data_IF_136133618445
#
_entry.id   IF_136133618445
#
_cell.length_a   1.000
_cell.length_b   1.000
_cell.length_c   1.000
_cell.angle_alpha   90.00
_cell.angle_beta   90.00
_cell.angle_gamma   90.00
#
_symmetry.space_group_name_H-M   'P 1'
#
loop_
_entity.id
_entity.type
_entity.pdbx_description
1 polymer ?
#
# COMPACT_ATOMS: atom_id res chain seq x y z
N UNK A 1 51.00 78.20 32.97
CA UNK A 1 52.77 78.19 32.21
C UNK A 1 52.54 77.25 31.02
N UNK A 2 53.01 77.07 29.98
CA UNK A 2 52.95 76.19 28.61
C UNK A 2 52.15 74.90 28.89
N UNK A 3 51.61 75.13 28.19
CA UNK A 3 51.01 74.16 27.12
C UNK A 3 52.06 72.96 25.97
N UNK A 4 51.85 71.76 26.41
CA UNK A 4 52.43 70.95 25.54
C UNK A 4 51.29 70.29 24.59
N UNK A 5 51.09 69.86 23.50
CA UNK A 5 50.38 69.65 22.61
C UNK A 5 50.99 68.43 22.23
N UNK A 6 50.38 67.31 22.21
CA UNK A 6 50.81 65.82 21.52
C UNK A 6 49.54 65.92 20.60
N UNK A 7 50.52 65.02 19.66
CA UNK A 7 49.42 65.18 18.28
C UNK A 7 49.39 63.00 18.70
N UNK A 8 48.22 63.41 18.05
CA UNK A 8 47.90 61.36 18.11
C UNK A 8 47.77 61.36 16.40
N UNK A 9 48.60 60.74 15.91
CA UNK A 9 48.44 60.03 14.33
C UNK A 9 47.52 58.65 14.42
N UNK A 10 46.34 58.86 13.26
CA UNK A 10 45.74 57.79 13.46
C UNK A 10 46.05 57.18 12.37
N UNK A 11 46.31 55.44 12.46
CA UNK A 11 46.92 54.71 11.63
C UNK A 11 44.93 53.99 11.06
N UNK A 12 44.74 54.14 9.86
CA UNK A 12 43.39 53.70 9.01
C UNK A 12 44.11 52.59 8.47
N UNK A 13 43.66 50.94 9.21
CA UNK A 13 43.88 49.42 9.09
C UNK A 13 42.78 49.50 7.74
N UNK A 14 43.08 49.54 6.63
CA UNK A 14 42.15 48.78 5.62
C UNK A 14 42.24 47.17 5.99
N UNK A 15 40.79 46.92 6.07
CA UNK A 15 40.07 45.36 6.03
C UNK A 15 39.80 45.27 4.53
N UNK A 16 40.73 44.92 3.99
CA UNK A 16 40.38 44.04 2.61
C UNK A 16 39.37 42.79 3.01
N UNK A 17 38.30 42.93 2.91
CA UNK A 17 37.09 42.13 2.83
C UNK A 17 37.50 41.11 1.69
N UNK A 18 37.86 39.75 2.15
CA UNK A 18 38.17 38.94 1.55
C UNK A 18 36.76 38.18 1.10
N UNK A 19 35.68 38.42 0.38
CA UNK A 19 34.54 37.99 -0.44
C UNK A 19 34.89 36.54 -0.89
N UNK A 20 34.30 35.51 0.12
CA UNK A 20 34.10 34.31 -0.43
C UNK A 20 32.73 34.55 -1.01
N UNK A 21 33.22 33.33 -2.13
CA UNK A 21 31.64 33.30 -2.79
C UNK A 21 30.83 32.35 -2.15
N UNK A 22 29.70 32.62 -1.67
CA UNK A 22 28.54 31.97 -2.00
C UNK A 22 28.52 30.46 -2.90
N UNK A 23 29.47 29.52 -2.73
CA UNK A 23 28.84 28.26 -3.66
C UNK A 23 27.56 28.29 -3.17
N UNK A 24 26.29 29.04 -4.25
CA UNK A 24 25.00 27.78 -4.31
C UNK A 24 25.33 26.27 -4.45
N UNK A 25 25.42 25.81 -2.85
CA UNK A 25 25.32 24.00 -3.24
C UNK A 25 24.11 24.13 -3.81
N UNK A 26 24.70 24.22 -4.95
CA UNK A 26 23.48 23.21 -5.80
C UNK A 26 22.87 21.79 -4.74
N UNK A 27 21.48 21.89 -4.60
CA UNK A 27 20.75 20.59 -4.20
C UNK A 27 21.28 19.30 -4.45
N UNK A 28 21.69 18.53 -4.03
CA UNK A 28 22.49 16.70 -4.53
C UNK A 28 21.34 16.19 -5.30
N UNK A 29 21.20 16.33 -6.58
CA UNK A 29 20.41 15.64 -7.34
C UNK A 29 20.02 14.41 -6.38
N UNK A 30 18.38 14.07 -6.07
CA UNK A 30 18.50 13.13 -5.09
C UNK A 30 17.25 12.39 -5.84
N UNK A 31 16.81 11.08 -5.56
CA UNK A 31 15.29 10.74 -5.93
C UNK A 31 14.00 11.10 -4.82
N UNK A 32 13.35 12.01 -4.89
CA UNK A 32 12.49 12.15 -4.03
C UNK A 32 11.62 11.30 -3.88
N UNK A 33 11.68 10.54 -3.02
CA UNK A 33 9.94 9.79 -3.26
C UNK A 33 9.59 10.18 -1.21
N UNK A 34 9.00 11.31 -1.31
CA UNK A 34 7.51 11.84 -0.14
C UNK A 34 6.70 10.56 0.59
N UNK A 35 7.09 9.91 1.99
CA UNK A 35 6.35 9.35 2.43
C UNK A 35 5.00 9.86 2.79
N UNK A 36 3.71 9.62 2.18
CA UNK A 36 2.75 9.61 3.36
C UNK A 36 2.05 8.63 4.52
N UNK A 37 2.04 8.93 5.71
CA UNK A 37 2.11 8.46 6.75
C UNK A 37 0.99 8.58 7.94
N UNK A 38 0.32 7.72 8.68
CA UNK A 38 -0.55 7.89 9.52
C UNK A 38 -0.28 7.46 10.66
N UNK A 39 0.75 7.71 11.40
CA UNK A 39 1.94 7.54 12.78
C UNK A 39 0.62 8.12 13.95
N UNK A 40 0.21 8.59 13.84
CA UNK A 40 -0.79 8.94 14.65
C UNK A 40 -2.57 9.00 14.44
N UNK A 41 -3.87 8.72 15.28
CA UNK A 41 -5.02 8.91 14.85
C UNK A 41 -5.20 7.26 15.11
N UNK A 42 -6.70 7.21 14.61
CA UNK A 42 -7.54 5.89 14.58
C UNK A 42 -7.00 4.94 14.06
N UNK A 43 -6.14 4.71 13.51
CA UNK A 43 -5.46 3.67 12.45
C UNK A 43 -3.73 3.52 12.63
N UNK A 44 -3.09 4.44 13.63
CA UNK A 44 -1.75 4.34 13.57
C UNK A 44 -1.52 2.61 13.51
N UNK A 45 -1.97 1.86 14.55
CA UNK A 45 -1.38 0.40 14.70
C UNK A 45 -1.16 0.46 13.39
N UNK A 46 -2.03 0.01 12.07
CA UNK A 46 -1.42 -0.63 10.91
C UNK A 46 -0.32 0.73 10.24
N UNK A 47 -0.60 1.84 10.17
CA UNK A 47 0.37 2.93 9.70
C UNK A 47 1.83 3.08 9.95
N UNK A 48 2.16 2.73 11.06
CA UNK A 48 3.16 2.38 11.68
C UNK A 48 4.13 1.79 11.03
N UNK A 49 3.64 0.22 11.28
CA UNK A 49 4.40 -0.80 10.65
C UNK A 49 4.88 -0.66 9.60
N UNK A 50 3.67 0.02 8.62
CA UNK A 50 3.92 0.05 7.20
C UNK A 50 4.93 1.38 6.96
N UNK A 51 4.87 2.21 7.75
CA UNK A 51 5.89 3.13 7.29
C UNK A 51 7.23 2.83 8.27
N UNK A 52 7.23 2.45 9.06
CA UNK A 52 8.57 1.30 9.23
C UNK A 52 9.41 0.88 7.89
N UNK A 53 8.59 -0.52 7.72
CA UNK A 53 8.84 -0.95 6.66
C UNK A 53 9.39 -0.12 5.93
N UNK A 54 8.97 0.43 4.88
CA UNK A 54 9.05 1.29 3.87
C UNK A 54 10.36 2.45 4.25
N UNK A 55 10.39 2.77 4.88
CA UNK A 55 11.62 3.80 5.62
C UNK A 55 13.04 2.70 5.62
N UNK A 56 12.74 1.78 6.30
CA UNK A 56 14.23 0.83 6.53
C UNK A 56 14.46 0.57 5.22
N UNK A 57 13.60 0.39 4.31
CA UNK A 57 14.36 -0.75 3.13
C UNK A 57 14.76 0.63 2.34
N UNK A 58 13.99 1.58 1.99
CA UNK A 58 14.99 2.74 1.38
C UNK A 58 15.78 3.23 2.19
N UNK A 59 16.40 3.35 2.85
CA UNK A 59 17.35 3.36 3.97
C UNK A 59 18.22 2.60 3.79
N UNK A 60 17.72 1.49 3.98
CA UNK A 60 18.92 0.03 3.70
C UNK A 60 19.94 0.03 2.15
N UNK A 61 19.38 0.41 1.33
CA UNK A 61 19.32 0.52 -0.23
C UNK A 61 20.41 2.09 0.29
N UNK A 62 19.68 3.76 0.75
CA UNK A 62 21.35 4.09 0.29
C UNK A 62 22.37 4.30 1.56
N UNK A 63 22.64 3.53 2.38
CA UNK A 63 23.08 2.74 3.46
C UNK A 63 24.51 1.87 2.53
N UNK A 64 23.23 0.69 1.79
CA UNK A 64 24.34 -0.58 1.68
C UNK A 64 25.02 0.01 0.25
N UNK A 65 23.79 0.56 -1.02
CA UNK A 65 24.24 0.43 -1.79
C UNK A 65 24.89 1.76 -2.85
N UNK A 66 24.06 3.10 -1.80
CA UNK A 66 24.60 4.72 -1.87
C UNK A 66 23.43 5.33 -2.88
N UNK A 67 21.85 4.21 -2.72
CA UNK A 67 20.76 4.81 -3.44
C UNK A 67 20.65 3.84 -4.49
N UNK A 68 20.20 4.28 -5.64
CA UNK A 68 19.67 3.89 -6.55
C UNK A 68 20.16 3.94 -7.87
N UNK A 69 20.82 3.33 -8.88
CA UNK A 69 21.93 3.75 -9.90
C UNK A 69 23.07 5.08 -9.18
N UNK A 70 23.36 4.23 -8.37
CA UNK A 70 24.10 6.21 -7.47
C UNK A 70 23.80 7.24 -7.19
N UNK A 71 22.48 7.37 -6.81
CA UNK A 71 21.94 8.49 -6.73
C UNK A 71 21.30 7.87 -5.63
N UNK A 72 21.18 8.96 -4.24
CA UNK A 72 20.85 8.93 -2.74
C UNK A 72 18.78 9.32 -3.35
N UNK A 73 18.09 8.52 -1.93
CA UNK A 73 16.82 8.74 -2.28
C UNK A 73 16.67 9.41 -1.42
N UNK A 74 16.05 10.98 -1.50
CA UNK A 74 15.15 11.77 -0.29
C UNK A 74 14.21 11.14 0.03
N UNK A 75 14.14 10.12 1.27
CA UNK A 75 12.81 10.31 2.00
C UNK A 75 12.42 11.05 2.81
N UNK A 76 10.98 12.06 2.55
CA UNK A 76 10.54 13.03 4.00
C UNK A 76 8.73 12.14 3.98
N UNK A 77 9.09 12.15 5.35
CA UNK A 77 7.35 11.80 5.94
C UNK A 77 6.36 13.13 5.74
N UNK A 78 5.43 12.83 5.66
CA UNK A 78 3.73 13.86 5.64
C UNK A 78 3.05 12.91 6.17
N UNK A 79 2.58 13.62 7.93
CA UNK A 79 1.67 13.10 8.49
C UNK A 79 0.21 13.40 8.01
N UNK A 80 -0.55 12.38 7.91
CA UNK A 80 -1.93 12.87 7.46
C UNK A 80 -3.05 12.16 8.05
N UNK A 81 -2.53 11.85 9.20
CA UNK A 81 -3.68 11.11 10.68
C UNK A 81 -5.05 10.50 9.67
N UNK A 82 -4.51 9.69 8.15
CA UNK A 82 -5.97 8.93 7.91
C UNK A 82 -6.55 9.93 7.22
N UNK A 83 -6.01 10.78 7.53
CA UNK A 83 -7.60 12.37 6.85
C UNK A 83 -7.21 12.90 5.63
N UNK A 84 -8.64 12.90 5.04
CA UNK A 84 -8.19 13.10 3.71
C UNK A 84 -8.12 14.44 3.04
N UNK A 85 -8.39 15.56 3.96
CA UNK A 85 -7.76 16.71 3.68
C UNK A 85 -6.04 17.03 3.89
N UNK A 86 -5.59 16.87 4.87
CA UNK A 86 -4.46 16.37 5.58
C UNK A 86 -3.61 15.72 4.48
N UNK A 87 -4.10 14.57 3.57
CA UNK A 87 -3.30 13.93 2.47
C UNK A 87 -3.53 14.84 1.24
N UNK A 88 -4.61 15.81 1.09
CA UNK A 88 -4.31 16.88 0.14
C UNK A 88 -3.61 18.13 0.16
N UNK A 89 -3.20 18.36 1.50
CA UNK A 89 -2.36 19.20 2.18
C UNK A 89 -0.64 18.59 2.04
N UNK A 90 -0.57 17.25 2.73
CA UNK A 90 0.80 16.80 1.93
C UNK A 90 0.74 16.73 0.60
N UNK A 91 -0.17 16.54 -0.40
CA UNK A 91 0.64 16.65 -1.63
C UNK A 91 0.84 17.77 -2.26
N UNK A 92 -0.19 18.91 -1.72
CA UNK A 92 0.34 20.38 -2.11
C UNK A 92 1.32 20.69 -1.63
N UNK A 93 1.96 20.36 -0.49
CA UNK A 93 2.98 20.69 -0.01
C UNK A 93 4.17 20.33 -0.80
N UNK A 94 4.56 18.73 -1.36
CA UNK A 94 5.53 18.60 -2.31
C UNK A 94 5.43 18.19 -3.86
N UNK A 95 3.97 18.47 -4.36
CA UNK A 95 4.04 18.05 -5.51
C UNK A 95 5.22 19.28 -6.46
N UNK A 96 5.40 20.61 -6.11
CA UNK A 96 6.51 21.08 -6.70
C UNK A 96 7.72 21.00 -6.77
N UNK A 97 7.97 20.15 -5.68
CA UNK A 97 9.01 19.78 -5.44
C UNK A 97 9.96 18.34 -5.93
N UNK A 98 9.52 18.21 -7.51
CA UNK A 98 10.05 16.86 -8.46
C UNK A 98 9.38 15.67 -7.85
N UNK A 99 8.38 14.97 -6.99
CA UNK A 99 8.59 13.89 -6.24
C UNK A 99 7.92 12.94 -7.67
N UNK A 100 8.77 11.97 -7.42
CA UNK A 100 8.75 10.42 -8.52
C UNK A 100 7.13 10.20 -8.17
N UNK A 101 7.04 9.74 -7.16
CA UNK A 101 5.27 8.98 -6.81
C UNK A 101 5.00 9.17 -5.81
N UNK A 102 3.61 9.66 -5.31
CA UNK A 102 2.88 9.89 -4.08
C UNK A 102 2.29 8.06 -3.69
N UNK A 103 2.37 8.08 -2.95
CA UNK A 103 2.08 6.97 -2.05
C UNK A 103 0.92 7.17 -0.74
N UNK A 104 -0.70 7.46 -1.23
CA UNK A 104 -1.05 8.28 -0.28
C UNK A 104 -1.50 7.15 1.03
N UNK A 105 -1.37 5.23 0.90
CA UNK A 105 -1.83 4.74 2.11
C UNK A 105 -3.16 5.03 2.64
N UNK A 106 -4.42 5.34 1.79
CA UNK A 106 -5.65 5.10 2.29
C UNK A 106 -6.25 5.63 0.70
N UNK A 107 -7.32 4.86 1.04
CA UNK A 107 -8.33 4.88 -0.35
C UNK A 107 -8.80 6.33 -0.52
N UNK A 108 -9.39 6.72 0.56
CA UNK A 108 -10.00 8.04 0.75
C UNK A 108 -9.31 9.00 0.30
N UNK A 109 -7.78 8.88 0.44
CA UNK A 109 -6.72 9.86 -0.16
C UNK A 109 -6.69 9.84 -1.18
N UNK A 110 -6.54 8.39 -1.47
CA UNK A 110 -6.32 8.23 -3.03
C UNK A 110 -7.37 8.91 -4.20
N UNK A 111 -8.57 8.79 -3.87
CA UNK A 111 -9.87 9.18 -4.49
C UNK A 111 -9.87 10.54 -4.41
N UNK A 112 -9.05 11.53 -3.41
CA UNK A 112 -9.11 13.08 -3.45
C UNK A 112 -8.02 13.04 -4.87
N UNK A 113 -6.74 12.45 -4.75
CA UNK A 113 -5.63 12.92 -5.44
C UNK A 113 -6.04 11.89 -7.30
N UNK A 114 -6.99 11.51 -7.36
CA UNK A 114 -7.00 10.88 -8.73
C UNK A 114 -7.51 11.87 -9.59
N UNK A 115 -7.93 13.35 -9.41
CA UNK A 115 -8.09 14.12 -10.39
C UNK A 115 -6.75 14.88 -10.87
N UNK A 116 -6.09 14.99 -9.62
CA UNK A 116 -4.81 16.08 -9.57
C UNK A 116 -3.61 15.54 -10.51
N UNK A 117 -3.56 13.59 -10.51
CA UNK A 117 -2.40 13.52 -10.54
C UNK A 117 -1.74 13.03 -12.34
N UNK A 118 -3.21 13.40 -13.15
CA UNK A 118 -3.17 13.74 -14.63
C UNK A 118 -2.95 15.44 -14.97
N UNK A 119 -3.13 16.25 -13.97
CA UNK A 119 -2.57 17.49 -13.78
C UNK A 119 -1.53 18.22 -13.73
N UNK A 120 -0.84 17.32 -12.19
CA UNK A 120 0.23 17.40 -12.28
C UNK A 120 1.48 16.15 -12.58
N UNK A 121 1.43 15.64 -13.17
CA UNK A 121 1.84 14.90 -14.09
C UNK A 121 2.66 13.93 -12.83
N UNK A 122 2.20 13.58 -11.80
CA UNK A 122 3.03 12.59 -10.52
C UNK A 122 1.87 11.65 -10.79
N UNK A 123 2.65 10.25 -10.48
CA UNK A 123 2.45 8.93 -10.42
C UNK A 123 1.89 9.13 -9.14
N UNK A 124 0.62 8.18 -9.06
CA UNK A 124 0.19 7.57 -7.74
C UNK A 124 0.56 6.37 -7.43
N UNK A 125 1.12 6.08 -6.83
CA UNK A 125 0.78 4.51 -6.27
C UNK A 125 -0.17 4.20 -5.10
N UNK A 126 -1.42 3.53 -5.05
CA UNK A 126 -1.82 3.04 -4.13
C UNK A 126 -2.22 1.60 -3.89
N UNK A 127 -0.93 0.85 -3.82
CA UNK A 127 -1.04 -0.56 -3.13
C UNK A 127 -2.00 -1.10 -2.74
N UNK A 128 -2.62 -1.14 -3.76
CA UNK A 128 -3.90 -2.32 -3.36
C UNK A 128 -4.65 -1.42 -2.45
N UNK A 129 -5.13 -0.19 -2.70
CA UNK A 129 -5.95 0.76 -1.73
C UNK A 129 -6.87 0.77 -3.38
N UNK A 130 -8.13 1.08 -3.14
CA UNK A 130 -8.99 1.63 -4.04
C UNK A 130 -8.11 2.62 -4.58
N UNK A 131 -8.92 3.22 -6.24
CA UNK A 131 -9.98 2.89 -6.73
C UNK A 131 -9.26 1.53 -7.63
N UNK A 132 -10.24 0.58 -7.67
CA UNK A 132 -10.05 -0.68 -8.58
C UNK A 132 -9.94 -0.48 -10.20
N UNK A 133 -10.96 0.18 -10.14
CA UNK A 133 -10.98 0.73 -12.03
C UNK A 133 -10.03 1.91 -12.04
N UNK A 134 -9.68 2.31 -11.15
CA UNK A 134 -8.03 2.73 -11.69
C UNK A 134 -6.71 2.16 -12.25
N UNK A 135 -6.83 0.34 -12.19
CA UNK A 135 -6.08 -0.70 -12.59
C UNK A 135 -5.61 -0.38 -14.33
N UNK A 136 -7.44 0.14 -14.89
CA UNK A 136 -7.43 0.85 -16.51
C UNK A 136 -6.61 1.72 -17.00
N UNK A 137 -5.02 1.52 -17.07
CA UNK A 137 -4.52 2.42 -17.47
C UNK A 137 -4.52 3.31 -18.60
N UNK A 138 -5.40 3.46 -19.48
CA UNK A 138 -5.52 3.84 -20.42
C UNK A 138 -6.57 5.34 -20.02
N UNK A 139 -7.41 4.86 -19.33
CA UNK A 139 -8.63 5.98 -18.71
C UNK A 139 -7.55 6.77 -17.54
N UNK A 140 -6.71 5.89 -16.60
CA UNK A 140 -6.14 6.54 -15.12
C UNK A 140 -4.47 5.96 -15.62
N UNK A 141 -4.07 7.49 -16.44
CA UNK A 141 -2.64 6.62 -17.14
C UNK A 141 -1.69 7.61 -15.50
N UNK A 142 -2.09 7.89 -14.65
CA UNK A 142 -0.97 8.35 -13.42
C UNK A 142 -1.75 7.91 -12.19
N UNK A 143 -2.32 6.16 -12.35
CA UNK A 143 -2.45 6.12 -10.95
C UNK A 143 -2.14 4.33 -10.96
N UNK A 144 -1.78 3.91 -10.60
CA UNK A 144 -0.97 2.20 -10.22
C UNK A 144 -1.69 1.67 -8.74
N UNK A 145 -2.08 0.62 -8.75
CA UNK A 145 -2.25 -0.60 -7.76
C UNK A 145 -1.72 -1.41 -7.50
N UNK A 146 -0.33 -1.75 -8.23
CA UNK A 146 0.32 -2.90 -7.90
C UNK A 146 0.46 -3.40 -6.54
N UNK A 147 0.58 -4.49 -5.76
CA UNK A 147 0.21 -5.62 -6.66
C UNK A 147 -0.92 -6.29 -7.16
N UNK A 148 -2.63 -5.37 -6.16
CA UNK A 148 -3.43 -5.88 -6.57
C UNK A 148 -4.52 -4.92 -6.95
N UNK A 149 -5.92 -5.20 -7.03
CA UNK A 149 -7.09 -4.22 -6.74
C UNK A 149 -7.82 -5.23 -6.10
N UNK A 150 -9.10 -4.26 -5.20
CA UNK A 150 -10.11 -5.18 -4.47
C UNK A 150 -11.04 -6.07 -5.06
N UNK A 151 -11.26 -5.70 -6.75
CA UNK A 151 -12.10 -6.64 -7.03
C UNK A 151 -11.61 -7.43 -7.40
N UNK A 152 -9.99 -7.55 -7.73
CA UNK A 152 -9.36 -8.98 -8.08
C UNK A 152 -9.21 -9.42 -6.79
N UNK A 153 -8.76 -8.83 -5.38
CA UNK A 153 -8.79 -10.06 -4.73
C UNK A 153 -10.59 -10.36 -3.97
N UNK A 154 -11.43 -9.98 -4.18
CA UNK A 154 -12.65 -10.57 -4.11
C UNK A 154 -12.75 -12.02 -4.93
N UNK A 155 -12.44 -11.57 -5.87
CA UNK A 155 -12.67 -13.08 -6.91
C UNK A 155 -11.60 -14.05 -6.46
N UNK A 156 -10.67 -13.99 -5.86
CA UNK A 156 -9.39 -14.54 -4.96
C UNK A 156 -10.10 -14.88 -4.30
N UNK A 157 -10.72 -14.72 -3.05
CA UNK A 157 -11.59 -14.51 -2.00
C UNK A 157 -12.48 -15.85 -2.06
N UNK A 158 -13.52 -15.36 -3.06
CA UNK A 158 -14.55 -16.75 -4.17
C UNK A 158 -13.85 -17.64 -4.31
N UNK A 159 -12.21 -17.80 -5.10
CA UNK A 159 -12.03 -19.12 -5.51
C UNK A 159 -11.36 -19.93 -4.84
N UNK A 160 -10.85 -19.34 -2.89
CA UNK A 160 -10.26 -19.65 -2.49
C UNK A 160 -10.86 -20.46 -1.49
N UNK A 161 -12.70 -20.00 -1.53
CA UNK A 161 -13.85 -20.57 -0.64
C UNK A 161 -14.22 -21.85 -1.47
N UNK A 162 -14.24 -21.46 -3.00
CA UNK A 162 -14.92 -22.34 -3.85
C UNK A 162 -14.09 -23.81 -3.50
N UNK A 163 -12.63 -23.34 -3.49
CA UNK A 163 -11.79 -24.66 -3.37
C UNK A 163 -11.86 -25.64 -2.30
N UNK A 164 -12.37 -25.16 -0.92
CA UNK A 164 -12.76 -25.50 0.33
C UNK A 164 -14.35 -26.18 0.07
N UNK A 165 -14.96 -25.78 -0.50
CA UNK A 165 -15.82 -26.73 -1.13
C UNK A 165 -15.96 -27.81 -1.90
N UNK A 166 -14.67 -27.92 -2.31
CA UNK A 166 -14.28 -29.02 -3.37
C UNK A 166 -14.07 -28.97 -4.57
N UNK A 167 -13.94 -27.65 -4.91
CA UNK A 167 -14.02 -27.37 -6.56
C UNK A 167 -13.75 -26.00 -7.14
N UNK A 168 -14.29 -25.82 -8.35
CA UNK A 168 -14.18 -24.45 -8.90
C UNK A 168 -15.63 -23.56 -8.33
N UNK A 169 -15.80 -21.77 -9.07
CA UNK A 169 -16.75 -21.16 -8.52
C UNK A 169 -17.96 -21.32 -8.09
N UNK A 170 -18.53 -22.54 -9.27
CA UNK A 170 -19.87 -23.60 -9.51
C UNK A 170 -20.33 -23.77 -8.01
N UNK A 171 -19.04 -24.71 -6.88
CA UNK A 171 -18.74 -25.00 -6.13
C UNK A 171 -20.20 -24.08 -4.61
N UNK A 172 -20.07 -22.87 -5.61
CA UNK A 172 -20.82 -22.01 -4.18
C UNK A 172 -22.23 -21.84 -4.52
N UNK A 173 -23.05 -22.39 -5.73
CA UNK A 173 -23.83 -22.75 -5.46
C UNK A 173 -24.92 -22.86 -4.57
N UNK A 174 -25.97 -21.97 -4.06
CA UNK A 174 -26.57 -22.48 -2.75
C UNK A 174 -26.23 -21.96 -1.64
N UNK A 175 -25.14 -21.66 -1.40
CA UNK A 175 -24.35 -21.02 -0.10
C UNK A 175 -24.60 -20.02 0.02
N UNK A 176 -24.32 -19.41 1.27
CA UNK A 176 -24.78 -17.81 1.80
C UNK A 176 -23.02 -17.39 2.12
N UNK A 177 -22.98 -16.28 1.56
CA UNK A 177 -21.03 -15.64 1.68
C UNK A 177 -22.05 -14.52 2.42
N UNK A 178 -21.63 -14.63 3.89
CA UNK A 178 -21.44 -13.01 4.77
C UNK A 178 -20.24 -12.20 4.46
N UNK A 179 -20.69 -10.64 4.06
CA UNK A 179 -19.91 -9.84 3.48
C UNK A 179 -19.89 -9.12 5.18
N UNK A 180 -18.86 -8.98 5.98
CA UNK A 180 -18.59 -7.80 7.00
C UNK A 180 -17.80 -6.80 6.58
N UNK A 181 -17.88 -5.37 6.52
CA UNK A 181 -17.31 -4.29 5.83
C UNK A 181 -17.42 -3.06 6.85
N UNK A 182 -15.85 -2.28 6.62
CA UNK A 182 -16.01 -1.32 7.24
C UNK A 182 -16.76 -0.45 6.08
N UNK A 183 -17.67 0.43 6.82
CA UNK A 183 -19.03 1.09 6.13
C UNK A 183 -18.45 2.37 5.53
N UNK A 184 -17.44 2.60 4.09
CA UNK A 184 -17.11 3.72 3.66
C UNK A 184 -16.51 3.46 2.53
N UNK A 185 -15.71 4.01 1.51
CA UNK A 185 -15.65 3.99 0.10
C UNK A 185 -15.27 2.64 -0.11
N UNK A 186 -13.90 2.72 1.06
CA UNK A 186 -13.00 1.01 0.83
C UNK A 186 -13.45 -0.12 0.98
N UNK A 187 -14.55 -0.60 2.09
CA UNK A 187 -15.28 -1.58 2.40
C UNK A 187 -16.86 -1.70 1.74
N UNK A 188 -17.04 -0.64 1.08
CA UNK A 188 -18.27 -0.98 -0.05
C UNK A 188 -17.66 -1.47 -1.49
N UNK A 189 -16.37 -1.13 -1.80
CA UNK A 189 -15.81 -1.37 -3.19
C UNK A 189 -15.85 -2.61 -4.02
N UNK A 190 -15.88 -3.65 -3.07
CA UNK A 190 -16.25 -4.95 -3.87
C UNK A 190 -17.35 -5.15 -3.81
N UNK A 191 -18.32 -4.70 -3.46
CA UNK A 191 -19.79 -5.35 -3.49
C UNK A 191 -20.44 -5.24 -4.79
N UNK A 192 -20.18 -4.35 -5.77
CA UNK A 192 -20.69 -4.76 -6.89
C UNK A 192 -20.21 -6.05 -7.73
N UNK A 193 -19.07 -5.90 -7.62
CA UNK A 193 -18.44 -7.62 -8.03
C UNK A 193 -19.24 -9.13 -7.25
N UNK A 194 -18.94 -8.68 -6.23
CA UNK A 194 -19.73 -9.71 -4.89
C UNK A 194 -20.94 -10.13 -5.98
N UNK A 195 -21.74 -9.12 -6.20
CA UNK A 195 -23.12 -9.72 -6.07
C UNK A 195 -23.20 -9.93 -7.89
N UNK A 196 -22.06 -9.62 -8.78
CA UNK A 196 -22.17 -10.07 -9.45
C UNK A 196 -21.78 -11.71 -10.08
N UNK A 197 -20.91 -12.19 -9.05
CA UNK A 197 -20.53 -13.40 -8.83
C UNK A 197 -21.61 -13.98 -8.26
N UNK A 198 -22.39 -13.22 -7.83
CA UNK A 198 -23.81 -14.30 -6.87
C UNK A 198 -24.41 -14.53 -7.47
N UNK A 199 -24.56 -13.45 -8.61
CA UNK A 199 -25.62 -14.07 -9.45
C UNK A 199 -25.21 -14.81 -10.80
N UNK A 200 -23.94 -15.16 -11.28
CA UNK A 200 -23.93 -15.95 -11.82
C UNK A 200 -23.49 -17.37 -11.47
N UNK A 201 -23.08 -17.81 -10.39
CA UNK A 201 -22.52 -19.12 -9.40
C UNK A 201 -23.50 -19.27 -8.72
N UNK A 202 -24.77 -18.29 -8.12
CA UNK A 202 -26.03 -19.05 -7.86
C UNK A 202 -25.96 -18.95 -6.81
N UNK A 203 -25.09 -18.06 -5.74
CA UNK A 203 -24.52 -18.13 -4.11
C UNK A 203 -25.64 -16.75 -3.64
N UNK A 204 -25.85 -16.81 -2.23
CA UNK A 204 -27.00 -15.83 -1.78
C UNK A 204 -25.86 -14.84 -0.87
N UNK A 205 -25.93 -13.36 -0.86
CA UNK A 205 -25.41 -12.35 -0.37
C UNK A 205 -25.88 -12.10 1.29
N UNK A 206 -25.04 -11.89 1.99
CA UNK A 206 -25.33 -10.96 3.55
C UNK A 206 -24.60 -10.06 3.65
N UNK A 207 -25.06 -8.83 3.54
CA UNK A 207 -24.11 -7.98 3.88
C UNK A 207 -24.45 -6.94 4.99
N UNK A 208 -23.01 -6.60 5.56
CA UNK A 208 -23.18 -6.61 7.09
C UNK A 208 -22.33 -5.75 7.41
N UNK A 209 -22.72 -4.10 7.24
CA UNK A 209 -21.75 -2.62 7.41
C UNK A 209 -21.47 -2.65 8.72
N UNK A 210 -20.50 -2.13 9.23
CA UNK A 210 -19.89 -1.31 10.38
C UNK A 210 -19.56 0.10 10.11
N UNK A 211 -19.84 0.74 10.54
CA UNK A 211 -19.70 1.89 10.51
C UNK A 211 -18.45 2.75 11.36
N UNK A 212 -18.37 3.46 11.15
CA UNK A 212 -17.23 4.10 11.78
C UNK A 212 -17.16 4.39 13.19
N UNK A 213 -18.33 4.75 13.34
CA UNK A 213 -18.77 4.65 14.91
C UNK A 213 -18.82 3.42 15.50
N UNK A 214 -19.21 1.82 15.03
CA UNK A 214 -19.41 0.84 15.77
C UNK A 214 -18.20 0.27 15.71
N UNK A 215 -16.90 0.43 15.20
CA UNK A 215 -15.70 -0.39 14.69
C UNK A 215 -15.28 -1.09 16.19
N UNK A 216 -15.62 -1.12 17.36
CA UNK A 216 -15.69 -1.54 18.83
C UNK A 216 -16.97 -1.88 19.44
N UNK A 217 -17.70 -1.86 18.44
CA UNK A 217 -19.39 -1.83 19.34
C UNK A 217 -19.81 -3.29 18.06
N UNK A 218 -19.26 -4.80 18.16
CA UNK A 218 -20.45 -5.24 17.18
C UNK A 218 -20.95 -6.23 17.35
N UNK A 219 -21.00 -6.44 18.41
CA UNK A 219 -22.04 -7.41 19.20
C UNK A 219 -23.39 -7.96 19.08
N UNK A 220 -23.64 -6.74 18.43
CA UNK A 220 -25.68 -6.76 18.08
C UNK A 220 -25.24 -7.28 16.30
N UNK A 221 -24.52 -6.63 15.34
CA UNK A 221 -24.34 -7.49 14.15
C UNK A 221 -23.79 -8.89 14.47
N UNK A 222 -22.91 -9.10 15.01
CA UNK A 222 -22.57 -10.56 15.51
C UNK A 222 -23.61 -11.35 15.64
N UNK A 223 -24.58 -11.13 16.81
CA UNK A 223 -25.58 -11.63 17.03
C UNK A 223 -26.81 -12.12 15.63
N UNK A 224 -26.58 -10.82 14.94
CA UNK A 224 -27.27 -11.38 13.36
C UNK A 224 -26.57 -12.41 13.05
N UNK A 225 -25.10 -12.60 12.20
CA UNK A 225 -24.67 -12.86 11.81
C UNK A 225 -24.56 -14.59 12.59
N UNK A 226 -25.13 -14.52 13.67
CA UNK A 226 -25.04 -15.86 14.50
C UNK A 226 -26.92 -16.34 14.13
N UNK A 227 -27.82 -15.44 13.98
CA UNK A 227 -29.04 -15.88 13.21
C UNK A 227 -28.99 -16.10 11.94
N UNK A 228 -28.23 -15.85 10.99
CA UNK A 228 -28.34 -15.76 9.98
C UNK A 228 -27.71 -16.89 9.23
N UNK A 229 -26.60 -17.40 9.80
CA UNK A 229 -25.65 -18.60 9.72
C UNK A 229 -25.45 -18.59 8.13
N UNK A 230 -24.23 -17.67 7.46
CA UNK A 230 -24.00 -17.73 6.75
C UNK A 230 -22.92 -18.77 6.68
N UNK A 231 -22.23 -19.85 5.46
CA UNK A 231 -21.42 -20.74 5.26
C UNK A 231 -20.05 -20.48 5.19
N UNK A 232 -19.56 -19.13 4.62
CA UNK A 232 -18.19 -18.67 5.28
C UNK A 232 -18.58 -17.07 5.49
N UNK A 233 -18.16 -16.47 5.74
CA UNK A 233 -17.80 -14.56 5.83
C UNK A 233 -16.77 -14.32 5.79
N UNK A 234 -16.41 -13.19 4.48
CA UNK A 234 -15.55 -12.16 4.23
C UNK A 234 -15.71 -11.25 5.51
N UNK A 235 -14.35 -10.70 5.55
CA UNK A 235 -14.13 -9.57 5.95
C UNK A 235 -13.22 -8.73 4.98
N UNK A 236 -14.10 -7.35 5.10
CA UNK A 236 -13.43 -6.04 4.41
C UNK A 236 -13.40 -4.63 5.43
N UNK A 237 -12.58 -5.15 6.26
CA UNK A 237 -12.17 -4.49 7.62
C UNK A 237 -11.05 -3.89 7.59
N UNK A 238 -11.19 -2.67 8.70
CA UNK A 238 -9.63 -2.05 8.85
C UNK A 238 -9.71 -1.19 10.42
N UNK A 239 -8.41 -1.09 10.97
CA UNK A 239 -8.21 -0.13 12.09
C UNK A 239 -8.68 -1.35 12.89
N UNK A 240 -9.39 -0.74 14.36
CA UNK A 240 -9.93 -1.32 15.37
C UNK A 240 -11.17 -2.34 15.03
N UNK A 241 -11.37 -1.85 13.95
CA UNK A 241 -12.78 -3.07 13.39
C UNK A 241 -12.41 -4.41 13.46
N UNK A 242 -11.07 -4.38 13.10
CA UNK A 242 -10.88 -6.15 12.65
C UNK A 242 -10.36 -7.02 14.05
N UNK A 243 -9.93 -6.55 15.04
CA UNK A 243 -9.90 -7.23 16.18
C UNK A 243 -10.74 -7.50 17.10
N UNK A 244 -11.94 -6.28 17.32
CA UNK A 244 -13.44 -6.35 17.28
C UNK A 244 -14.14 -7.62 16.47
N UNK A 245 -14.19 -7.99 15.55
CA UNK A 245 -14.77 -8.65 14.83
C UNK A 245 -14.36 -10.01 14.78
N UNK A 246 -12.93 -10.52 15.18
CA UNK A 246 -12.33 -11.47 15.37
C UNK A 246 -12.64 -12.16 16.67
N UNK A 247 -12.90 -11.07 17.33
CA UNK A 247 -12.91 -11.39 19.13
C UNK A 247 -14.52 -11.87 18.84
N UNK A 248 -15.56 -11.02 18.68
CA UNK A 248 -17.21 -11.26 18.41
C UNK A 248 -17.48 -12.70 17.89
N UNK A 249 -16.38 -12.88 16.74
CA UNK A 249 -17.23 -14.01 15.81
C UNK A 249 -16.60 -15.37 16.54
N UNK A 250 -15.40 -15.06 17.74
CA UNK A 250 -14.76 -16.69 18.75
C UNK A 250 -16.16 -16.45 19.45
N UNK A 251 -16.58 -15.50 20.03
CA UNK A 251 -17.70 -15.06 21.25
C UNK A 251 -18.68 -15.45 20.86
N UNK A 252 -19.46 -15.69 19.55
CA UNK A 252 -20.35 -16.32 19.01
C UNK A 252 -20.29 -17.39 18.39
N UNK A 253 -19.18 -18.28 18.45
CA UNK A 253 -18.95 -19.41 18.22
C UNK A 253 -18.58 -19.72 16.30
N UNK A 254 -18.61 -18.92 15.97
CA UNK A 254 -18.59 -18.97 14.51
C UNK A 254 -17.32 -19.77 14.42
N UNK A 255 -17.66 -20.79 13.40
CA UNK A 255 -16.44 -21.15 12.74
C UNK A 255 -15.06 -20.28 12.00
N UNK A 256 -13.94 -19.85 12.87
CA UNK A 256 -13.07 -19.06 12.36
C UNK A 256 -12.19 -19.84 10.73
N UNK A 257 -12.47 -21.05 10.64
CA UNK A 257 -11.93 -21.70 9.06
C UNK A 257 -13.03 -21.59 8.12
N UNK A 258 -14.07 -21.02 8.51
CA UNK A 258 -14.66 -20.15 7.61
C UNK A 258 -14.77 -18.47 8.00
N UNK A 259 -13.66 -18.27 8.42
CA UNK A 259 -13.54 -16.36 8.05
C UNK A 259 -12.94 -16.05 7.66
N UNK A 260 -13.09 -15.29 6.85
CA UNK A 260 -11.72 -14.86 5.36
C UNK A 260 -11.58 -13.30 5.61
N UNK A 261 -10.15 -12.30 6.16
CA UNK A 261 -10.23 -11.14 5.56
C UNK A 261 -9.42 -11.08 4.74
N UNK A 262 -9.58 -9.69 4.28
CA UNK A 262 -9.19 -9.01 3.28
C UNK A 262 -7.49 -8.35 3.79
N UNK A 263 -6.30 -8.77 2.80
CA UNK A 263 -4.84 -8.10 3.19
C UNK A 263 -4.87 -7.26 4.24
N UNK A 264 -5.41 -6.36 4.48
CA UNK A 264 -6.03 -5.32 5.89
C UNK A 264 -6.64 -5.65 6.77
N UNK A 265 -6.79 -7.09 6.92
CA UNK A 265 -7.21 -7.65 8.23
C UNK A 265 -6.47 -8.97 8.24
N UNK A 266 -5.40 -8.80 8.67
CA UNK A 266 -4.69 -9.95 8.31
C UNK A 266 -3.08 -9.45 9.25
N UNK A 267 -2.94 -9.01 10.07
CA UNK A 267 -2.24 -8.34 11.06
C UNK A 267 -1.98 -9.37 12.06
N UNK A 268 -0.62 -9.53 13.15
CA UNK A 268 -0.86 -9.80 13.96
C UNK A 268 -2.02 -9.35 14.96
N UNK A 269 -1.66 -7.82 15.00
CA UNK A 269 -2.86 -7.14 16.06
C UNK A 269 -4.12 -7.54 15.69
N UNK A 270 -4.72 -7.66 14.22
CA UNK A 270 -6.12 -8.43 13.94
C UNK A 270 -6.15 -9.56 14.89
N UNK A 271 -5.70 -10.35 15.28
CA UNK A 271 -6.14 -11.75 15.45
C UNK A 271 -5.64 -12.05 16.99
N UNK A 272 -4.52 -11.63 17.37
CA UNK A 272 -3.51 -11.60 18.89
C UNK A 272 -4.85 -11.42 19.79
N UNK A 273 -5.59 -10.25 19.82
CA UNK A 273 -6.43 -9.89 21.00
C UNK A 273 -8.15 -10.86 21.03
N UNK A 274 -8.10 -11.76 20.23
CA UNK A 274 -8.66 -12.84 20.31
C UNK A 274 -8.52 -14.43 20.98
N UNK A 275 -7.27 -14.33 21.36
CA UNK A 275 -6.78 -15.35 21.80
C UNK A 275 -6.51 -16.60 21.29
N UNK A 276 -6.57 -17.77 22.40
CA UNK A 276 -7.00 -19.23 21.84
C UNK A 276 -8.31 -19.31 20.71
N UNK A 277 -9.58 -18.53 20.97
CA UNK A 277 -10.87 -17.92 20.12
C UNK A 277 -10.56 -17.78 18.42
N UNK A 278 -9.20 -16.97 18.34
CA UNK A 278 -8.82 -16.28 16.61
C UNK A 278 -8.51 -17.16 16.51
N UNK A 279 -8.26 -18.52 16.26
CA UNK A 279 -7.06 -19.90 15.66
C UNK A 279 -8.25 -20.38 14.83
N UNK A 280 -7.53 -20.48 13.55
CA UNK A 280 -8.31 -20.62 12.47
C UNK A 280 -8.90 -19.98 11.75
N UNK A 281 -8.31 -18.50 12.45
CA UNK A 281 -8.76 -16.94 11.51
C UNK A 281 -7.80 -16.98 10.11
N UNK A 282 -8.39 -16.87 8.80
CA UNK A 282 -7.91 -16.68 7.27
C UNK A 282 -7.95 -15.35 7.28
N UNK A 283 -6.44 -14.89 6.53
CA UNK A 283 -6.49 -13.74 5.85
C UNK A 283 -6.10 -13.90 4.17
N UNK A 284 -6.20 -12.80 3.51
CA UNK A 284 -5.82 -13.03 2.17
C UNK A 284 -4.25 -12.22 2.01
N UNK A 285 -3.32 -12.15 1.69
CA UNK A 285 -1.64 -11.52 2.08
C UNK A 285 -1.59 -11.78 0.73
N UNK A 286 -0.70 -10.20 -0.03
CA UNK A 286 0.61 -10.27 -0.93
C UNK A 286 1.90 -10.04 -0.71
N UNK A 287 2.11 -10.33 0.76
CA UNK A 287 4.19 -10.13 0.93
C UNK A 287 3.77 -11.33 1.81
N UNK A 288 4.99 -12.08 2.14
CA UNK A 288 5.09 -13.28 2.80
C UNK A 288 5.25 -12.39 4.67
N UNK A 289 4.92 -13.32 5.82
CA UNK A 289 5.54 -12.90 6.53
C UNK A 289 6.47 -13.68 7.36
N UNK A 290 7.59 -13.14 8.51
CA UNK A 290 8.71 -13.03 8.87
C UNK A 290 9.50 -12.75 8.51
N UNK A 291 10.76 -12.64 9.30
CA UNK A 291 11.95 -11.90 9.38
C UNK A 291 12.86 -12.58 8.19
N UNK A 292 13.10 -13.91 8.13
CA UNK A 292 14.11 -14.72 7.27
C UNK A 292 14.16 -14.73 5.87
N UNK A 293 14.44 -13.56 5.67
CA UNK A 293 15.18 -12.59 4.22
C UNK A 293 16.27 -12.07 4.57
N UNK A 294 17.73 -12.46 3.21
CA UNK A 294 18.39 -11.94 3.19
C UNK A 294 18.43 -10.58 3.60
N UNK A 295 17.25 -9.70 2.68
CA UNK A 295 16.95 -8.42 2.69
C UNK A 295 16.44 -7.36 3.86
N UNK A 296 15.87 -8.58 4.53
CA UNK A 296 15.52 -8.71 6.09
C UNK A 296 16.79 -7.88 6.82
N UNK A 297 17.50 -8.81 6.78
CA UNK A 297 18.97 -9.35 7.65
C UNK A 297 19.76 -8.25 7.17
N UNK A 298 19.81 -7.64 6.06
CA UNK A 298 20.57 -6.46 5.78
C UNK A 298 20.34 -4.90 6.30
N UNK A 299 18.33 -5.17 6.27
CA UNK A 299 18.03 -4.03 6.67
C UNK A 299 18.25 -3.92 8.23
N UNK A 300 18.06 -4.68 9.50
CA UNK A 300 18.76 -4.98 10.57
C UNK A 300 20.05 -4.56 10.47
N UNK A 301 20.75 -5.04 9.63
CA UNK A 301 22.32 -4.37 9.78
C UNK A 301 22.67 -3.00 9.51
N UNK A 302 22.52 -2.52 8.37
CA UNK A 302 22.59 -1.45 7.96
C UNK A 302 21.81 -0.23 8.12
N UNK A 303 20.61 -0.69 8.87
CA UNK A 303 19.42 0.65 9.55
C UNK A 303 19.51 0.36 11.15
N UNK A 304 18.60 -0.74 11.01
CA UNK A 304 18.48 -1.28 12.69
C UNK A 304 19.47 -0.73 13.43
N UNK A 305 20.31 -1.92 13.53
CA UNK A 305 21.78 -1.86 13.93
C UNK A 305 22.71 -0.85 14.46
N UNK A 306 22.11 0.20 13.30
CA UNK A 306 23.50 1.94 12.92
C UNK A 306 22.06 2.81 13.72
N UNK A 307 21.10 2.31 14.45
CA UNK A 307 20.13 3.34 15.16
C UNK A 307 19.56 4.54 14.56
N UNK A 308 19.21 3.88 13.08
CA UNK A 308 18.96 5.07 12.12
C UNK A 308 17.17 4.34 11.62
N UNK A 309 16.74 3.40 12.66
CA UNK A 309 15.10 3.28 12.32
C UNK A 309 14.06 3.44 14.04
N UNK A 310 12.92 3.27 13.43
CA UNK A 310 12.36 3.86 14.29
C UNK A 310 11.68 2.46 14.56
N UNK A 311 11.62 1.06 14.31
CA UNK A 311 11.14 0.24 13.98
C UNK A 311 11.54 -0.93 15.47
N UNK A 312 10.61 -0.95 16.47
CA UNK A 312 10.91 -2.37 17.39
C UNK A 312 11.36 -3.22 17.00
N UNK A 313 12.31 -4.15 16.91
CA UNK A 313 13.05 -5.43 16.91
C UNK A 313 11.96 -6.88 16.43
N UNK A 314 10.76 -6.85 17.39
CA UNK A 314 9.81 -7.26 17.14
C UNK A 314 9.10 -7.12 16.53
N UNK A 315 8.55 -6.16 16.19
CA UNK A 315 8.01 -5.93 14.75
C UNK A 315 8.34 -5.93 12.99
N UNK A 316 9.81 -6.56 13.22
CA UNK A 316 10.83 -6.83 12.21
C UNK A 316 9.90 -8.25 11.75
N UNK A 317 9.18 -7.72 10.37
CA UNK A 317 8.82 -9.41 10.14
C UNK A 317 7.58 -9.88 9.79
N UNK A 318 6.47 -8.91 10.72
CA UNK A 318 4.91 -8.82 10.89
C UNK A 318 4.52 -8.40 9.64
N UNK A 319 3.27 -8.86 9.62
CA UNK A 319 2.66 -8.65 8.34
C UNK A 319 3.06 -7.50 7.47
N UNK A 320 2.55 -6.16 8.51
CA UNK A 320 2.76 -4.90 8.02
C UNK A 320 3.63 -3.98 7.88
N UNK A 321 4.76 -4.50 8.64
CA UNK A 321 6.22 -4.21 8.29
C UNK A 321 6.25 -4.46 6.67
N UNK A 322 6.53 -5.87 7.19
CA UNK A 322 6.48 -6.47 5.52
C UNK A 322 5.84 -5.78 3.95
N UNK A 323 4.88 -5.46 5.07
CA UNK A 323 3.76 -4.97 3.52
C UNK A 323 4.76 -3.41 3.17
N UNK A 324 5.14 -2.59 4.38
CA UNK A 324 6.06 -1.45 4.00
C UNK A 324 7.20 -2.04 3.28
N UNK A 325 7.82 -2.76 3.48
CA UNK A 325 8.87 -3.25 2.63
C UNK A 325 8.65 -3.95 1.17
N UNK A 326 7.39 -4.66 1.12
CA UNK A 326 6.69 -4.74 -0.47
C UNK A 326 6.60 -3.36 -1.06
N UNK A 327 5.91 -2.20 -0.60
CA UNK A 327 6.06 -1.23 -1.03
C UNK A 327 7.14 -0.47 -1.59
N UNK A 328 8.32 -0.23 -0.79
CA UNK A 328 8.97 0.34 -1.15
C UNK A 328 10.00 -0.84 -1.98
N UNK A 329 9.73 -1.96 -1.99
CA UNK A 329 10.46 -2.59 -3.46
C UNK A 329 10.09 -2.21 -4.26
N UNK A 330 8.50 -2.34 -4.61
CA UNK A 330 7.91 -1.62 -5.64
C UNK A 330 8.06 -0.66 -6.27
N UNK A 331 8.51 0.98 -5.44
CA UNK A 331 8.99 1.99 -5.77
C UNK A 331 10.53 2.14 -6.31
N UNK A 332 11.74 1.08 -5.28
CA UNK A 332 12.73 0.64 -6.09
C UNK A 332 12.86 -0.01 -7.27
N UNK A 333 12.20 -0.80 -7.71
CA UNK A 333 12.07 -1.67 -8.80
C UNK A 333 11.68 -0.96 -10.11
N UNK A 334 10.19 0.03 -10.02
CA UNK A 334 9.68 1.61 -10.83
C UNK A 334 11.11 2.19 -11.17
N UNK A 335 11.93 2.67 -10.32
CA UNK A 335 12.86 3.67 -9.78
C UNK A 335 13.84 3.23 -11.61
N UNK A 336 14.25 1.83 -10.54
CA UNK A 336 15.23 0.91 -11.88
C UNK A 336 15.14 0.96 -13.02
N UNK A 337 13.79 0.36 -13.48
CA UNK A 337 13.49 0.44 -14.58
C UNK A 337 12.91 2.01 -15.29
N UNK A 338 13.04 3.20 -14.63
CA UNK A 338 12.37 4.62 -15.44
C UNK A 338 14.00 4.75 -15.53
N UNK A 339 14.76 4.38 -14.70
CA UNK A 339 16.22 4.98 -15.07
C UNK A 339 16.93 4.41 -16.53
N UNK A 340 16.80 2.78 -16.21
CA UNK A 340 17.04 2.02 -17.54
C UNK A 340 16.38 2.47 -18.14
N UNK A 341 15.09 2.86 -18.85
CA UNK A 341 14.26 2.99 -19.89
C UNK A 341 14.62 4.77 -20.50
N UNK A 342 15.14 5.53 -19.66
CA UNK A 342 15.28 6.92 -20.00
C UNK A 342 16.60 7.02 -20.20
N UNK A 343 17.72 6.48 -19.74
CA UNK A 343 19.43 6.61 -19.75
C UNK A 343 19.37 7.75 -18.66
N UNK A 344 18.65 8.21 -17.59
CA UNK A 344 18.76 9.24 -16.58
C UNK A 344 19.48 8.44 -15.85
N UNK A 345 19.88 9.10 -14.50
CA UNK A 345 20.33 8.65 -13.03
C UNK A 345 19.16 9.53 -12.15
N UNK A 346 19.04 10.48 -12.38
CA UNK A 346 18.03 11.42 -12.06
C UNK A 346 17.12 11.50 -12.65
N UNK A 347 15.57 11.22 -12.43
CA UNK A 347 14.17 10.70 -12.73
C UNK A 347 13.36 11.76 -12.55
N UNK A 348 12.14 12.06 -13.36
CA UNK A 348 11.00 12.94 -12.54
C UNK A 348 9.37 11.91 -12.52
N UNK A 349 8.91 12.69 -12.60
CA UNK A 349 7.47 11.84 -12.36
C UNK A 349 7.07 11.39 -13.88
N UNK A 350 7.30 11.79 -15.08
CA UNK A 350 6.81 11.11 -15.98
C UNK A 350 7.72 10.10 -16.46
N UNK A 351 9.13 10.17 -16.16
CA UNK A 351 10.54 9.12 -16.58
C UNK A 351 9.50 8.02 -15.58
N UNK A 352 9.56 8.40 -14.18
CA UNK A 352 8.74 7.15 -12.92
C UNK A 352 7.42 6.54 -13.26
N UNK A 353 6.42 7.33 -14.48
CA UNK A 353 5.45 6.76 -14.85
C UNK A 353 5.49 5.59 -16.12
N UNK A 354 6.72 5.99 -16.80
CA UNK A 354 7.16 4.92 -17.77
C UNK A 354 7.73 3.55 -17.08
N UNK A 355 8.86 3.88 -16.17
CA UNK A 355 8.87 2.77 -15.07
C UNK A 355 8.23 2.10 -14.50
N UNK A 356 6.43 2.35 -13.73
CA UNK A 356 5.78 2.15 -13.54
C UNK A 356 5.00 1.02 -14.30
N UNK A 357 5.11 1.60 -15.96
CA UNK A 357 4.26 0.78 -17.14
C UNK A 357 5.02 -0.25 -17.60
N UNK A 358 6.22 -0.50 -16.83
CA UNK A 358 7.18 -1.57 -18.03
C UNK A 358 7.73 -1.84 -16.31
N UNK A 359 7.39 -2.61 -15.20
CA UNK A 359 7.47 -2.82 -14.07
C UNK A 359 7.39 -3.97 -14.46
N UNK A 360 8.62 -4.91 -13.99
CA UNK A 360 9.01 -6.71 -13.62
C UNK A 360 9.23 -7.02 -13.19
N UNK A 361 8.66 -7.36 -11.72
CA UNK A 361 9.59 -8.47 -10.81
C UNK A 361 9.40 -9.93 -10.79
N UNK A 362 10.37 -10.60 -11.42
CA UNK A 362 10.00 -11.73 -11.58
C UNK A 362 10.23 -12.56 -10.11
N UNK A 363 10.30 -13.93 -10.45
CA UNK A 363 10.80 -15.17 -9.28
C UNK A 363 12.61 -14.65 -9.01
N UNK A 364 12.69 -14.59 -10.44
CA UNK A 364 14.19 -14.55 -10.53
C UNK A 364 15.22 -13.18 -9.49
N UNK A 365 13.85 -12.22 -9.88
CA UNK A 365 13.92 -10.73 -9.48
C UNK A 365 14.07 -10.77 -8.07
N UNK A 366 12.91 -11.37 -7.20
CA UNK A 366 13.01 -11.55 -5.78
C UNK A 366 13.81 -12.15 -5.45
N UNK A 367 14.54 -13.67 -6.09
CA UNK A 367 15.76 -13.69 -5.48
C UNK A 367 16.77 -12.89 -5.35
N UNK A 368 16.92 -12.13 -6.67
CA UNK A 368 18.26 -11.61 -6.69
C UNK A 368 18.18 -10.32 -5.80
N UNK A 369 17.12 -9.75 -5.02
CA UNK A 369 16.89 -8.53 -4.23
C UNK A 369 16.99 -9.21 -2.71
N UNK A 370 17.22 -10.52 -2.31
CA UNK A 370 17.33 -11.16 -1.48
C UNK A 370 15.85 -11.17 -0.86
N UNK A 371 15.15 -11.21 -1.62
CA UNK A 371 13.46 -11.68 -1.04
C UNK A 371 12.62 -12.88 -2.01
N UNK A 372 13.58 -14.03 -2.08
CA UNK A 372 12.48 -14.96 -2.45
C UNK A 372 11.38 -15.67 -2.31
N UNK A 373 10.45 -15.49 -2.94
CA UNK A 373 8.74 -15.62 -2.35
C UNK A 373 8.67 -15.45 -1.34
N UNK A 374 9.01 -13.98 -1.10
CA UNK A 374 7.91 -12.71 -0.33
C UNK A 374 6.82 -11.68 -0.93
N UNK A 375 6.64 -11.99 -2.40
CA UNK A 375 5.75 -11.16 -3.19
C UNK A 375 5.82 -12.82 -4.50
N UNK A 376 4.53 -12.09 -5.11
CA UNK A 376 4.29 -12.67 -6.69
C UNK A 376 4.87 -12.00 -7.43
N UNK A 377 5.35 -12.81 -8.26
CA UNK A 377 5.57 -12.30 -9.79
C UNK A 377 4.60 -10.84 -9.93
N UNK A 378 5.32 -9.43 -10.04
CA UNK A 378 4.37 -8.34 -11.01
C UNK A 378 5.04 -7.87 -12.13
N UNK A 379 3.92 -7.66 -12.77
CA UNK A 379 4.19 -7.51 -14.03
C UNK A 379 3.10 -5.72 -14.47
N UNK A 380 3.13 -5.16 -14.31
CA UNK A 380 2.66 -3.82 -14.72
C UNK A 380 2.41 -3.35 -15.85
N UNK A 381 1.55 -3.08 -17.00
CA UNK A 381 1.77 -2.55 -18.33
C UNK A 381 1.06 -1.29 -18.69
N UNK A 382 1.15 -0.29 -19.47
CA UNK A 382 0.31 0.13 -19.73
C UNK A 382 -1.40 0.39 -19.51
N UNK A 383 -1.50 -1.14 -19.88
CA UNK A 383 -3.06 -1.57 -20.20
C UNK A 383 -3.40 -1.70 -18.93
N UNK A 384 -2.78 -2.52 -17.99
CA UNK A 384 -3.33 -3.02 -17.29
C UNK A 384 -1.93 -2.30 -15.51
N UNK A 385 -2.81 -1.54 -14.63
CA UNK A 385 -1.86 -0.79 -13.64
C UNK A 385 -2.06 -1.77 -12.46
N UNK A 386 -2.79 -3.03 -12.20
CA UNK A 386 -2.55 -3.81 -10.85
C UNK A 386 -1.47 -4.59 -10.98
N UNK A 387 -0.80 -5.21 -12.00
CA UNK A 387 0.45 -5.76 -11.89
C UNK A 387 0.33 -7.62 -11.51
N UNK A 388 -1.19 -8.05 -11.77
CA UNK A 388 -1.57 -9.48 -11.50
C UNK A 388 -2.12 -9.45 -10.86
N UNK A 389 -2.65 -9.50 -9.87
CA UNK A 389 -3.49 -9.30 -8.86
C UNK A 389 -3.76 -10.56 -7.80
N UNK A 390 -2.18 -11.96 -7.88
CA UNK A 390 -1.91 -13.16 -7.37
C UNK A 390 -1.91 -12.77 -5.10
N UNK A 391 -2.34 -13.52 -4.66
CA UNK A 391 -2.38 -13.41 -2.99
C UNK A 391 -2.65 -14.62 -2.91
N UNK A 392 -2.24 -15.01 -1.60
CA UNK A 392 -2.28 -16.32 -1.19
C UNK A 392 -2.71 -15.75 0.57
N UNK A 393 -3.47 -17.62 0.88
CA UNK A 393 -4.37 -17.28 2.19
C UNK A 393 -3.62 -17.55 3.14
N UNK A 394 -3.66 -16.81 4.44
CA UNK A 394 -2.67 -17.57 5.67
C UNK A 394 -3.31 -17.48 6.45
N UNK A 395 -3.27 -18.71 7.86
CA UNK A 395 -4.53 -19.03 8.65
C UNK A 395 -3.54 -18.80 10.01
N UNK A 396 -4.55 -18.22 11.07
CA UNK A 396 -4.19 -17.51 12.31
C UNK A 396 -4.01 -19.48 13.45
N UNK A 397 -2.70 -19.62 13.70
CA UNK A 397 -2.63 -20.84 14.57
C UNK A 397 -2.90 -20.83 15.79
N UNK A 398 -2.72 -19.36 16.26
CA UNK A 398 -3.07 -19.10 17.75
C UNK A 398 -1.75 -18.29 18.38
N UNK A 399 -0.98 -18.07 17.40
CA UNK A 399 0.01 -17.26 17.86
C UNK A 399 1.19 -16.43 16.44
N UNK A 400 0.95 -17.18 15.51
CA UNK A 400 1.38 -16.67 14.42
C UNK A 400 0.67 -16.79 12.87
N UNK A 401 0.71 -16.09 12.01
CA UNK A 401 0.35 -16.66 10.76
C UNK A 401 1.22 -17.55 10.15
N UNK A 402 0.40 -18.33 9.05
CA UNK A 402 0.76 -19.38 8.81
C UNK A 402 -0.07 -20.11 7.25
N UNK A 403 0.92 -19.54 6.31
CA UNK A 403 0.79 -19.50 4.63
C UNK A 403 0.21 -21.12 4.30
N UNK A 404 -1.33 -20.86 4.23
CA UNK A 404 -2.09 -22.30 4.04
C UNK A 404 -2.21 -22.52 2.38
N UNK A 405 -2.37 -21.41 1.76
CA UNK A 405 -2.14 -22.21 -0.06
C UNK A 405 -1.20 -21.44 -0.71
N UNK A 406 -0.89 -21.83 -1.91
CA UNK A 406 -0.27 -21.23 -2.75
C UNK A 406 -0.97 -20.18 -3.37
N UNK A 407 0.04 -19.45 -4.07
CA UNK A 407 -0.42 -18.04 -4.67
C UNK A 407 -1.26 -18.38 -5.74
N UNK A 408 -2.90 -17.59 -5.53
CA UNK A 408 -3.32 -17.87 -6.24
C UNK A 408 -4.26 -16.37 -6.86
N UNK A 409 -4.20 -16.26 -8.38
CA UNK A 409 -4.53 -15.64 -9.34
C UNK A 409 -6.26 -15.15 -9.39
N UNK A 410 -6.44 -14.05 -9.50
CA UNK A 410 -8.08 -13.54 -9.87
C UNK A 410 -8.59 -14.19 -11.00
N UNK A 411 -10.27 -13.99 -11.14
CA UNK A 411 -10.69 -14.50 -12.21
C UNK A 411 -10.39 -13.41 -12.90
N UNK A 412 -9.26 -13.06 -14.02
CA UNK A 412 -9.40 -11.88 -14.87
C UNK A 412 -9.88 -12.21 -15.88
N UNK A 413 -10.75 -12.71 -16.82
CA UNK A 413 -11.87 -13.03 -17.62
C UNK A 413 -12.53 -12.13 -17.26
N UNK A 414 -13.30 -12.49 -15.68
CA UNK A 414 -14.26 -11.65 -15.30
C UNK A 414 -14.28 -10.36 -14.37
N UNK A 415 -13.09 -10.25 -14.12
CA UNK A 415 -12.49 -8.88 -13.53
C UNK A 415 -12.75 -7.70 -14.51
N UNK A 416 -11.77 -7.76 -15.28
CA UNK A 416 -11.35 -6.92 -16.16
C UNK A 416 -12.44 -6.16 -17.17
N UNK A 417 -13.19 -6.88 -17.85
CA UNK A 417 -14.38 -6.13 -18.45
C UNK A 417 -15.20 -5.36 -17.99
N UNK A 418 -15.63 -6.14 -16.63
CA UNK A 418 -16.27 -5.06 -15.16
C UNK A 418 -15.30 -3.97 -14.67
N UNK A 419 -14.10 -3.85 -15.08
CA UNK A 419 -12.86 -2.70 -14.35
C UNK A 419 -12.83 -1.81 -15.69
N UNK A 420 -13.01 -2.11 -16.56
CA UNK A 420 -13.19 -1.01 -18.04
C UNK A 420 -14.40 -0.71 -18.01
N UNK A 421 -15.61 -1.31 -17.89
CA UNK A 421 -17.12 -0.35 -17.81
C UNK A 421 -16.89 0.43 -16.39
N UNK A 422 -16.10 -0.11 -15.37
CA UNK A 422 -16.25 0.87 -14.53
C UNK A 422 -15.74 2.07 -14.40
N UNK A 423 -14.30 1.31 -15.33
CA UNK A 423 -13.21 3.10 -15.86
C UNK A 423 -13.84 3.83 -16.27
N UNK A 424 -14.69 3.65 -17.64
CA UNK A 424 -15.57 4.60 -18.70
C UNK A 424 -16.90 5.40 -17.89
N UNK A 425 -17.88 4.71 -16.75
CA UNK A 425 -18.19 5.20 -15.82
C UNK A 425 -17.96 6.41 -15.02
N UNK A 426 -16.80 6.18 -14.47
CA UNK A 426 -16.45 7.04 -13.88
C UNK A 426 -16.04 8.46 -14.48
N UNK A 427 -14.95 7.95 -15.57
CA UNK A 427 -14.57 9.09 -16.82
C UNK A 427 -15.64 10.12 -17.38
N UNK A 428 -16.47 9.42 -17.41
CA UNK A 428 -17.99 9.92 -17.75
C UNK A 428 -18.31 11.27 -16.86
N UNK A 429 -18.44 10.68 -15.39
CA UNK A 429 -19.07 11.26 -14.71
C UNK A 429 -18.13 12.83 -13.69
N UNK A 430 -16.96 11.90 -14.34
CA UNK A 430 -15.89 13.23 -14.01
C UNK A 430 -14.71 14.30 -15.09
N UNK A 431 -15.74 15.06 -16.36
CA UNK A 431 -15.77 15.20 -16.93
C UNK A 431 -15.16 16.95 -16.17
N UNK A 432 -14.19 17.55 -17.10
CA UNK A 432 -13.08 17.06 -17.84
C UNK A 432 -12.34 16.36 -17.43
N UNK A 433 -12.16 15.09 -17.99
CA UNK A 433 -11.28 13.91 -17.75
C UNK A 433 -9.81 13.72 -18.81
N UNK A 434 -8.72 14.31 -18.23
CA UNK A 434 -7.08 14.11 -18.96
C UNK A 434 -7.37 12.88 -19.65
N UNK A 435 -7.58 12.88 -20.77
CA UNK A 435 -7.17 11.48 -21.60
C UNK A 435 -5.94 11.09 -21.71
N UNK A 436 -5.23 9.81 -21.51
CA UNK A 436 -4.22 9.60 -22.00
C UNK A 436 -3.81 9.73 -23.86
N UNK A 437 -3.05 10.33 -24.44
CA UNK A 437 -2.80 11.04 -26.07
C UNK A 437 -2.27 9.78 -26.41
N UNK A 438 -1.36 9.15 -25.48
CA UNK A 438 -0.87 7.81 -26.47
C UNK A 438 -1.29 6.31 -26.22
N UNK A 439 -1.40 6.07 -27.75
CA UNK A 439 -2.30 4.35 -26.62
C UNK A 439 -1.01 3.60 -26.35
N UNK A 440 -2.12 2.66 -25.33
CA UNK A 440 -1.01 1.31 -24.37
C UNK A 440 -0.78 0.44 -25.64
N UNK A 441 0.33 0.24 -26.06
CA UNK A 441 1.02 -0.67 -26.82
C UNK A 441 0.73 -1.64 -26.74
#
# INVERSE_FOLDING_TARGET
MRLKHLVLGAAVAGLIGVSVPATNAVAADSLFVPLFTYRTGPFANSGIPIANGMHDYLNMLNARDGGIGGVKIDVQECETQYNNAKGVECYDSVKNKNPLVINPYSTGITLALIPKASVDRIPILSMAYGLSASAVGQDFPWIFNPPDTYWDGMSVALKYIASKEGGGLEKLKGKTIGFIYFDGGYGREPIPLLKDFAKDYGFDVKLYPVPPSQMQTQSGLWLGVRRDRPDWMIMWGWGAMNPTAVQEAAKTGYPMDHFLGVWWSGSEDDARPAGAGGKGYLAMNFNAVGANYPAIRDIEKYVIAKGNSQTPKDMVGENFYNRGVMNAVVIAEAIRTAQRLSGKKVIDGADMRRGLENLRISEKRWKQIGLAGFGPPIHVTCKDHNGHGSVYVQQWDGHKWVKVSDWISPVKSKVMPLLDAAAKDYVTKNQPWPKRTEPCK
#
